data_IF_693013983061
#
_entry.id   IF_693013983061
#
_cell.length_a   1.000
_cell.length_b   1.000
_cell.length_c   1.000
_cell.angle_alpha   90.00
_cell.angle_beta   90.00
_cell.angle_gamma   90.00
#
_symmetry.space_group_name_H-M   'P 1'
#
loop_
_entity.id
_entity.type
_entity.pdbx_description
1 polymer ?
#
# COMPACT_ATOMS: atom_id res chain seq x y z
N UNK A 1 14.47 15.87 -1.44
CA UNK A 1 14.09 15.76 -2.57
C UNK A 1 13.78 13.73 -2.58
N UNK A 2 14.59 13.34 -2.49
CA UNK A 2 14.86 11.94 -2.72
C UNK A 2 14.15 10.76 -1.61
N UNK A 3 13.30 11.51 -1.07
CA UNK A 3 12.56 10.42 0.14
C UNK A 3 11.16 11.34 -0.28
N UNK A 4 10.88 12.25 -1.33
CA UNK A 4 9.31 12.80 -0.91
C UNK A 4 8.81 11.91 -1.92
N UNK A 5 9.17 11.12 -2.85
CA UNK A 5 8.12 10.06 -3.41
C UNK A 5 7.96 9.15 -2.63
N UNK A 6 8.80 8.00 -1.95
CA UNK A 6 8.43 7.24 -0.72
C UNK A 6 7.70 8.45 0.11
N UNK A 7 7.19 9.13 0.66
CA UNK A 7 6.42 9.96 1.93
C UNK A 7 5.11 9.42 0.89
N UNK A 8 4.93 9.98 -0.05
CA UNK A 8 3.66 10.08 -0.59
C UNK A 8 3.18 9.22 -0.93
N UNK A 9 4.19 7.91 -1.52
CA UNK A 9 3.83 6.56 -1.57
C UNK A 9 3.34 5.84 -0.57
N UNK A 10 3.54 5.93 0.15
CA UNK A 10 3.43 5.34 2.27
C UNK A 10 1.98 6.23 2.79
N UNK A 11 1.77 7.46 2.24
CA UNK A 11 0.29 7.90 2.62
C UNK A 11 -0.77 7.68 2.00
N UNK A 12 -0.11 7.19 0.31
CA UNK A 12 -1.64 6.83 -0.72
C UNK A 12 -2.14 5.59 -0.34
N UNK A 13 -0.84 4.43 0.31
CA UNK A 13 -0.56 3.10 0.22
C UNK A 13 -1.53 3.11 1.75
N UNK A 14 -1.72 4.08 2.58
CA UNK A 14 -1.97 4.20 3.89
C UNK A 14 -3.60 4.39 3.61
N UNK A 15 -3.88 5.33 3.06
CA UNK A 15 -5.26 5.80 2.57
C UNK A 15 -5.87 4.76 1.89
N UNK A 16 -5.42 4.02 0.83
CA UNK A 16 -5.92 3.08 0.32
C UNK A 16 -5.90 1.78 1.13
N UNK A 17 -5.48 1.28 2.01
CA UNK A 17 -5.37 0.01 2.98
C UNK A 17 -6.64 0.76 4.06
N UNK A 18 -6.94 2.24 4.02
CA UNK A 18 -8.13 2.15 4.84
C UNK A 18 -9.46 2.05 4.14
N UNK A 19 -9.63 1.99 2.84
CA UNK A 19 -11.20 1.85 2.36
C UNK A 19 -10.73 0.26 2.25
N UNK A 20 -9.66 -0.44 1.77
CA UNK A 20 -9.27 -1.91 1.58
C UNK A 20 -9.75 -2.22 2.88
N UNK A 21 -9.59 -2.29 4.20
CA UNK A 21 -9.37 -2.93 5.56
C UNK A 21 -11.29 -2.44 6.05
N UNK A 22 -11.53 -1.31 5.63
CA UNK A 22 -13.07 -1.54 5.93
C UNK A 22 -13.72 -2.40 5.32
N UNK A 23 -13.25 -2.45 4.45
CA UNK A 23 -14.00 -3.64 3.61
C UNK A 23 -13.52 -5.50 3.94
N UNK A 24 -12.58 -5.59 4.20
CA UNK A 24 -11.88 -6.62 4.98
C UNK A 24 -12.54 -7.13 6.32
N UNK A 25 -12.37 -6.08 7.24
CA UNK A 25 -12.77 -6.47 8.86
C UNK A 25 -13.74 -6.79 8.93
N UNK A 26 -15.32 -6.65 8.22
CA UNK A 26 -16.17 -7.49 8.96
C UNK A 26 -16.24 -8.98 7.98
N UNK A 27 -15.50 -9.60 7.72
CA UNK A 27 -15.10 -10.75 6.64
C UNK A 27 -14.03 -11.60 7.91
N UNK A 28 -13.13 -10.74 8.48
CA UNK A 28 -13.02 -11.45 9.85
C UNK A 28 -13.30 -12.57 10.67
N UNK A 29 -13.91 -14.26 10.36
CA UNK A 29 -14.67 -14.87 10.67
C UNK A 29 -13.57 -16.19 10.95
N UNK A 30 -12.49 -16.52 10.47
CA UNK A 30 -11.79 -17.43 11.31
C UNK A 30 -10.08 -16.91 10.83
N UNK A 31 -9.78 -17.80 11.59
CA UNK A 31 -7.54 -17.42 11.76
C UNK A 31 -6.84 -16.71 10.67
N UNK A 32 -6.90 -18.14 9.79
CA UNK A 32 -6.35 -17.43 8.25
C UNK A 32 -6.68 -16.42 7.92
N UNK A 33 -7.90 -15.97 7.83
CA UNK A 33 -8.30 -14.64 7.11
C UNK A 33 -7.61 -13.50 8.16
N UNK A 34 -7.55 -13.50 9.03
CA UNK A 34 -7.24 -12.08 9.89
C UNK A 34 -5.51 -12.53 9.75
N UNK A 35 -4.77 -13.67 9.68
CA UNK A 35 -3.35 -14.34 9.12
C UNK A 35 -3.06 -13.42 7.83
N UNK A 36 -4.02 -13.30 6.81
CA UNK A 36 -4.25 -13.35 5.80
C UNK A 36 -4.00 -11.62 5.28
N UNK A 37 -4.94 -10.92 6.51
CA UNK A 37 -5.39 -9.36 6.45
C UNK A 37 -4.23 -8.92 6.97
N UNK A 38 -3.34 -9.45 7.85
CA UNK A 38 -1.90 -9.30 8.80
C UNK A 38 -1.03 -8.58 7.78
N UNK A 39 -0.59 -10.35 7.08
CA UNK A 39 -0.06 -10.26 5.86
C UNK A 39 0.20 -9.74 4.17
N UNK A 40 -0.92 -9.09 4.25
CA UNK A 40 -1.39 -8.37 2.87
C UNK A 40 -1.21 -6.59 3.40
N UNK A 41 -1.77 -6.61 4.93
CA UNK A 41 -0.98 -4.96 4.81
C UNK A 41 0.59 -4.58 5.41
N UNK A 42 1.29 -5.73 5.80
CA UNK A 42 2.36 -5.24 5.89
C UNK A 42 3.05 -5.61 4.24
N UNK A 43 2.92 -6.11 3.48
CA UNK A 43 3.29 -6.12 2.22
C UNK A 43 2.73 -5.20 1.57
N UNK A 44 1.55 -4.39 1.58
CA UNK A 44 1.26 -3.49 0.90
C UNK A 44 2.05 -2.24 1.71
N UNK A 45 2.26 -1.81 2.48
CA UNK A 45 3.44 -0.70 3.66
C UNK A 45 4.87 -1.34 3.08
N UNK A 46 5.27 -2.36 2.99
CA UNK A 46 7.09 -2.78 2.38
C UNK A 46 6.97 -2.24 0.83
N UNK A 47 6.19 -2.49 0.09
CA UNK A 47 5.78 -2.32 -1.01
C UNK A 47 6.84 -1.20 -1.66
N UNK A 48 6.12 0.02 -1.22
CA UNK A 48 6.91 1.61 -1.62
C UNK A 48 8.19 1.66 -1.25
N UNK A 49 8.86 0.99 0.10
CA UNK A 49 10.34 0.97 0.01
C UNK A 49 11.07 0.40 -0.62
N UNK A 50 10.18 -0.61 -1.16
CA UNK A 50 10.90 -2.06 -1.61
C UNK A 50 11.29 -1.18 -3.14
N UNK A 51 10.35 -0.78 -3.79
CA UNK A 51 10.64 0.02 -4.85
C UNK A 51 11.88 1.25 -4.82
N UNK A 52 11.72 2.37 -3.39
CA UNK A 52 12.01 3.22 -3.40
C UNK A 52 14.11 2.75 -3.21
N UNK A 53 14.01 1.26 -2.68
CA UNK A 53 15.70 1.11 -2.56
C UNK A 53 15.96 0.63 -3.94
N UNK A 54 14.70 -0.33 -4.31
CA UNK A 54 15.39 -1.10 -6.22
C UNK A 54 15.95 0.14 -7.10
N UNK A 55 15.03 1.45 -7.06
CA UNK A 55 15.59 2.00 -8.39
C UNK A 55 16.18 3.66 -7.93
N UNK A 56 16.84 4.34 -8.96
CA UNK A 56 17.52 5.49 -8.93
C UNK A 56 17.86 6.02 -9.93
N UNK A 57 17.42 7.55 -9.57
CA UNK A 57 17.09 8.83 -10.22
C UNK A 57 15.50 9.11 -10.22
N UNK A 58 15.16 9.28 -11.20
CA UNK A 58 13.50 9.87 -11.29
C UNK A 58 12.60 8.42 -11.21
N UNK A 59 12.78 7.32 -11.34
CA UNK A 59 11.83 6.26 -10.77
C UNK A 59 12.17 5.85 -9.44
N UNK A 60 13.01 6.06 -8.89
CA UNK A 60 13.08 6.44 -7.15
C UNK A 60 12.05 6.77 -6.21
N UNK A 61 11.70 8.25 -7.47
CA UNK A 61 10.54 9.18 -7.02
C UNK A 61 9.12 8.29 -7.31
N UNK A 62 9.03 8.02 -8.70
CA UNK A 62 8.04 7.90 -9.76
C UNK A 62 7.19 6.10 -8.82
N UNK A 63 8.05 5.51 -8.95
CA UNK A 63 7.70 3.94 -8.59
C UNK A 63 7.00 3.90 -7.11
N UNK A 64 7.64 4.69 -6.11
CA UNK A 64 6.54 4.48 -4.88
C UNK A 64 5.42 4.85 -5.15
N UNK A 65 5.05 6.25 -5.64
CA UNK A 65 3.81 7.13 -5.77
C UNK A 65 2.84 6.30 -7.02
N UNK A 66 3.49 5.52 -7.75
CA UNK A 66 2.33 4.80 -8.50
C UNK A 66 1.88 3.86 -8.35
N UNK A 67 2.52 2.81 -7.17
CA UNK A 67 2.50 1.98 -6.64
C UNK A 67 1.55 2.35 -5.34
N UNK A 68 1.46 3.55 -4.73
CA UNK A 68 0.41 4.52 -4.08
C UNK A 68 -0.84 4.11 -4.46
N UNK A 69 -0.91 4.58 -5.47
CA UNK A 69 -2.41 5.24 -6.38
C UNK A 69 -2.70 4.28 -6.45
N UNK A 70 -2.09 2.64 -7.26
CA UNK A 70 -2.51 1.46 -7.29
C UNK A 70 -3.49 1.04 -6.31
N UNK A 71 -2.69 1.07 -5.30
CA UNK A 71 -3.18 0.51 -3.98
C UNK A 71 -4.87 1.53 -3.37
N UNK A 72 -4.53 2.41 -3.37
CA UNK A 72 -5.27 3.59 -3.84
C UNK A 72 -6.86 3.14 -4.11
N UNK A 73 -6.53 3.35 -5.73
CA UNK A 73 -7.49 2.75 -6.74
C UNK A 73 -8.50 1.30 -6.52
N UNK A 74 -7.30 0.53 -5.93
CA UNK A 74 -8.39 -1.06 -5.13
C UNK A 74 -8.85 -0.72 -4.55
N UNK A 75 -8.34 -0.01 -3.49
CA UNK A 75 -9.28 0.79 -2.08
C UNK A 75 -10.75 1.14 -2.39
N UNK A 76 -10.41 2.38 -3.34
CA UNK A 76 -11.81 2.97 -3.97
C UNK A 76 -12.56 2.10 -4.83
N UNK A 77 -12.11 1.07 -5.58
CA UNK A 77 -12.97 0.54 -6.03
C UNK A 77 -14.10 -0.97 -5.03
N UNK A 78 -13.54 -0.42 -3.96
CA UNK A 78 -14.55 -1.54 -3.12
C UNK A 78 -15.82 -0.50 -1.83
N UNK A 79 -15.83 0.50 -2.68
CA UNK A 79 -16.62 1.75 -2.42
C UNK A 79 -17.56 1.85 -3.22
#
# INVERSE_FOLDING_TARGET
MNKLGLIIGEILVVIGLFFIDRFLFPTLDYFGKYVFFIAFNLFCIFLPLFFYKKFNGILKIAMPIIIGIAILLLGIKFF
#
